data_IF_713961896314
#
_entry.id   IF_713961896314
#
_cell.length_a   1.000
_cell.length_b   1.000
_cell.length_c   1.000
_cell.angle_alpha   90.00
_cell.angle_beta   90.00
_cell.angle_gamma   90.00
#
_symmetry.space_group_name_H-M   'P 1'
#
loop_
_entity.id
_entity.type
_entity.pdbx_description
1 polymer ?
#
# COMPACT_ATOMS: atom_id res chain seq x y z
N UNK A 1 -63.33 -23.15 2.52
CA UNK A 1 -62.42 -22.14 3.22
C UNK A 1 -60.86 -23.05 3.64
N UNK A 2 -59.56 -22.18 3.26
CA UNK A 2 -58.49 -22.69 3.43
C UNK A 2 -57.81 -23.68 4.55
N UNK A 3 -57.04 -24.51 3.94
CA UNK A 3 -55.95 -25.30 4.60
C UNK A 3 -54.80 -25.18 5.16
N UNK A 4 -54.73 -25.97 6.08
CA UNK A 4 -53.30 -25.94 6.69
C UNK A 4 -51.91 -25.63 6.44
N UNK A 5 -51.14 -25.89 7.67
CA UNK A 5 -49.84 -25.94 7.68
C UNK A 5 -49.17 -24.78 7.97
N UNK A 6 -47.88 -25.47 8.74
CA UNK A 6 -46.83 -24.59 9.39
C UNK A 6 -45.98 -24.03 9.13
N UNK A 7 -45.72 -22.65 9.97
CA UNK A 7 -44.28 -22.29 9.99
C UNK A 7 -43.93 -21.95 11.59
N UNK A 8 -42.98 -23.00 12.10
CA UNK A 8 -42.23 -22.17 13.00
C UNK A 8 -41.41 -21.04 12.73
N UNK A 9 -41.41 -19.72 13.11
CA UNK A 9 -40.52 -18.75 13.11
C UNK A 9 -40.37 -18.74 14.44
N UNK A 10 -39.23 -19.56 14.79
CA UNK A 10 -38.29 -19.09 16.21
C UNK A 10 -37.49 -17.95 16.16
N UNK A 11 -38.34 -16.99 17.20
CA UNK A 11 -37.66 -15.71 17.55
C UNK A 11 -36.56 -16.42 18.50
N UNK A 12 -35.61 -16.28 17.75
CA UNK A 12 -34.28 -16.27 18.04
C UNK A 12 -33.67 -14.67 18.59
N UNK A 13 -34.64 -14.46 19.69
CA UNK A 13 -34.15 -13.23 20.80
C UNK A 13 -32.23 -13.11 20.51
N UNK A 14 -31.78 -12.32 19.73
CA UNK A 14 -31.07 -11.43 20.22
C UNK A 14 -29.68 -12.01 21.23
N UNK A 15 -29.56 -12.99 21.08
CA UNK A 15 -28.45 -13.57 21.86
C UNK A 15 -27.60 -14.59 21.18
N UNK A 16 -27.21 -15.23 20.12
CA UNK A 16 -25.67 -15.18 19.72
C UNK A 16 -24.79 -14.78 18.44
N UNK A 17 -23.89 -14.85 18.48
CA UNK A 17 -23.12 -14.27 17.56
C UNK A 17 -22.19 -13.08 17.63
N UNK A 18 -22.36 -12.65 18.91
CA UNK A 18 -21.03 -11.46 19.27
C UNK A 18 -19.71 -12.22 19.98
N UNK A 19 -19.33 -13.18 19.40
CA UNK A 19 -17.82 -14.31 19.35
C UNK A 19 -17.12 -13.90 18.28
N UNK A 20 -17.05 -12.44 17.82
CA UNK A 20 -15.78 -12.00 17.46
C UNK A 20 -14.66 -11.64 18.75
N UNK A 21 -15.08 -11.24 19.87
CA UNK A 21 -14.28 -11.77 21.06
C UNK A 21 -13.52 -12.77 21.02
N UNK A 22 -12.51 -12.99 19.93
CA UNK A 22 -11.29 -13.69 19.61
C UNK A 22 -10.33 -13.76 18.61
N UNK A 23 -10.39 -12.70 18.10
CA UNK A 23 -9.03 -12.29 17.26
C UNK A 23 -9.03 -10.82 17.51
N UNK A 24 -8.60 -10.30 18.69
CA UNK A 24 -7.94 -9.27 18.63
C UNK A 24 -6.50 -9.70 19.42
N UNK A 25 -5.38 -9.95 18.19
CA UNK A 25 -4.91 -9.37 18.11
C UNK A 25 -4.51 -8.47 16.64
N UNK A 26 -4.28 -7.35 17.31
CA UNK A 26 -4.05 -6.12 16.55
C UNK A 26 -4.29 -6.06 15.03
N UNK A 27 -5.92 -6.12 14.67
CA UNK A 27 -6.34 -5.25 13.55
C UNK A 27 -5.84 -3.82 13.42
N UNK A 28 -4.29 -3.75 12.82
CA UNK A 28 -4.30 -2.25 12.99
C UNK A 28 -5.13 -1.02 12.83
N UNK A 29 -5.34 0.17 13.51
CA UNK A 29 -6.07 1.57 13.19
C UNK A 29 -5.97 1.34 11.24
N UNK A 30 -5.10 1.45 11.18
CA UNK A 30 -4.97 1.50 9.69
C UNK A 30 -4.80 0.50 8.74
N UNK A 31 -5.46 -0.55 9.13
CA UNK A 31 -5.52 -2.08 8.30
C UNK A 31 -6.49 -2.12 7.58
N UNK A 32 -7.55 -0.89 7.54
CA UNK A 32 -8.94 -0.38 6.68
C UNK A 32 -8.91 0.63 5.60
N UNK A 33 -7.46 0.90 5.73
CA UNK A 33 -7.57 2.19 4.79
C UNK A 33 -7.21 1.96 3.18
N UNK A 34 -7.60 1.21 2.65
CA UNK A 34 -7.39 0.22 1.04
C UNK A 34 -6.49 0.49 0.48
N UNK A 35 -5.11 1.30 0.78
CA UNK A 35 -4.01 1.38 0.56
C UNK A 35 -3.18 0.55 -0.12
N UNK A 36 -2.91 0.96 -1.25
CA UNK A 36 -2.20 -0.15 -2.41
C UNK A 36 -0.74 -0.37 -1.95
N UNK A 37 -0.14 -1.58 -1.80
CA UNK A 37 1.03 -1.67 -2.00
C UNK A 37 2.36 -0.74 -3.28
N UNK A 38 3.25 -0.06 -2.49
CA UNK A 38 3.63 1.22 -3.37
C UNK A 38 4.73 0.66 -4.51
N UNK A 39 4.92 -0.85 -3.95
CA UNK A 39 6.26 -0.93 -5.48
C UNK A 39 5.83 -1.92 -6.09
N UNK A 40 6.06 -1.93 -7.72
CA UNK A 40 5.60 -3.15 -8.41
C UNK A 40 6.41 -4.50 -8.68
N UNK A 41 7.27 -4.88 -7.64
CA UNK A 41 8.30 -5.78 -7.64
C UNK A 41 7.53 -6.79 -6.45
N UNK A 42 6.52 -6.44 -5.87
CA UNK A 42 6.10 -6.88 -5.12
C UNK A 42 4.66 -7.65 -5.37
N UNK A 43 4.28 -8.63 -5.92
CA UNK A 43 2.77 -8.80 -5.90
C UNK A 43 2.55 -10.02 -4.98
N UNK A 44 3.59 -10.37 -4.16
CA UNK A 44 3.41 -11.43 -2.79
C UNK A 44 3.38 -10.17 -1.94
N UNK A 45 2.71 -11.22 -0.74
CA UNK A 45 2.54 -11.41 0.56
C UNK A 45 4.40 -11.96 1.48
N UNK A 46 4.94 -12.33 0.31
CA UNK A 46 6.42 -12.93 0.46
C UNK A 46 7.00 -11.93 0.99
N UNK A 47 7.78 -12.02 2.43
CA UNK A 47 8.77 -12.09 2.81
C UNK A 47 9.40 -10.41 2.34
N UNK A 48 8.98 -9.25 2.66
CA UNK A 48 9.52 -8.04 2.65
C UNK A 48 10.72 -7.27 3.60
N UNK A 49 11.81 -7.68 3.29
CA UNK A 49 13.21 -7.04 3.65
C UNK A 49 13.20 -5.41 3.82
N UNK A 50 13.30 -5.18 5.58
CA UNK A 50 13.37 -4.08 5.57
C UNK A 50 15.02 -3.87 5.73
N UNK A 51 15.72 -2.52 5.15
CA UNK A 51 17.53 -2.46 5.68
C UNK A 51 17.36 -1.74 6.82
N UNK A 52 16.34 -0.55 7.05
CA UNK A 52 16.02 0.46 8.12
C UNK A 52 14.76 0.21 8.42
N UNK A 53 14.79 0.24 9.90
CA UNK A 53 13.11 -0.07 10.60
C UNK A 53 12.52 1.18 10.85
N UNK A 54 11.30 1.66 11.04
CA UNK A 54 10.49 2.62 11.76
C UNK A 54 11.51 2.55 13.55
N UNK A 55 11.81 4.06 13.32
CA UNK A 55 11.98 3.89 15.31
C UNK A 55 13.09 5.05 15.52
N UNK A 56 13.89 5.28 16.61
CA UNK A 56 14.65 6.15 16.98
C UNK A 56 14.62 7.77 15.98
N UNK A 57 15.88 7.92 15.64
CA UNK A 57 15.57 8.68 14.19
C UNK A 57 15.19 8.51 13.01
N UNK A 58 14.70 7.31 12.51
CA UNK A 58 14.32 6.95 11.28
C UNK A 58 12.63 6.91 11.43
N UNK A 59 12.47 7.66 10.42
CA UNK A 59 10.50 8.25 10.40
C UNK A 59 9.87 6.73 10.00
N UNK A 60 10.44 6.61 8.83
CA UNK A 60 9.87 5.74 7.57
C UNK A 60 10.17 4.71 7.49
N UNK A 61 9.85 3.30 6.74
CA UNK A 61 11.18 2.16 6.23
C UNK A 61 11.65 2.61 5.29
N UNK A 62 12.71 1.38 5.58
CA UNK A 62 13.63 1.63 3.72
C UNK A 62 13.68 0.06 3.64
N UNK A 63 12.85 0.26 2.29
CA UNK A 63 12.74 -1.29 1.42
C UNK A 63 14.03 -1.11 0.97
N UNK A 64 15.01 -2.11 0.51
CA UNK A 64 16.00 -2.10 -0.46
C UNK A 64 15.79 -2.48 -1.52
N UNK A 65 15.78 -2.08 -2.34
CA UNK A 65 15.04 -2.05 -4.27
C UNK A 65 15.81 -1.78 -4.99
N UNK A 66 16.02 -2.52 -6.03
CA UNK A 66 17.18 -1.80 -7.46
C UNK A 66 16.47 -0.97 -8.10
N UNK A 67 17.38 -0.20 -8.73
CA UNK A 67 17.04 1.19 -8.82
C UNK A 67 16.01 1.18 -10.44
N UNK A 68 15.10 1.71 -10.85
CA UNK A 68 14.20 1.81 -11.81
C UNK A 68 12.73 0.80 -12.21
N UNK A 69 12.43 0.45 -10.70
CA UNK A 69 11.28 -0.51 -10.13
C UNK A 69 10.41 0.34 -9.89
N UNK A 70 9.41 0.43 -10.51
CA UNK A 70 7.97 1.38 -10.28
C UNK A 70 7.56 1.73 -9.03
N UNK A 71 7.10 2.85 -8.86
CA UNK A 71 6.72 3.13 -7.34
C UNK A 71 5.44 3.86 -7.19
N UNK A 72 4.19 3.44 -6.65
CA UNK A 72 2.51 3.62 -6.61
C UNK A 72 2.22 4.43 -5.93
N UNK A 73 1.68 5.33 -6.58
CA UNK A 73 0.61 5.95 -5.29
C UNK A 73 0.24 5.68 -4.43
N UNK A 74 -0.25 5.14 -3.15
CA UNK A 74 -0.99 4.43 -2.15
C UNK A 74 -2.30 4.63 -2.10
N UNK A 75 -2.67 5.90 -2.21
CA UNK A 75 -3.73 6.79 -1.63
C UNK A 75 -4.19 7.12 -2.70
N UNK A 76 -5.36 8.27 -2.44
CA UNK A 76 -6.12 9.43 -3.16
C UNK A 76 -5.10 10.27 -2.54
N UNK A 77 -4.76 11.66 -2.94
CA UNK A 77 -4.54 12.36 -2.33
C UNK A 77 -4.10 13.94 -3.25
N UNK A 78 -3.67 15.19 -2.43
CA UNK A 78 -2.82 15.95 -3.19
C UNK A 78 -1.05 16.10 -3.12
N UNK A 79 -0.72 16.31 -3.91
CA UNK A 79 0.79 16.46 -4.19
C UNK A 79 0.91 17.76 -3.27
N UNK A 80 1.75 17.87 -1.74
CA UNK A 80 1.84 18.66 -1.14
C UNK A 80 3.35 19.46 -1.43
N UNK A 81 4.30 18.35 -1.81
CA UNK A 81 5.70 18.38 -2.53
C UNK A 81 6.26 17.75 -3.62
N UNK A 82 6.87 17.70 -4.13
CA UNK A 82 7.78 16.90 -5.84
C UNK A 82 9.19 17.69 -5.00
N UNK A 83 9.95 16.71 -4.46
CA UNK A 83 11.04 16.72 -4.39
C UNK A 83 12.42 16.32 -5.64
N UNK A 84 12.88 17.66 -5.96
CA UNK A 84 13.68 17.73 -7.18
C UNK A 84 14.56 18.53 -7.01
N UNK A 85 15.86 18.19 -7.77
CA UNK A 85 17.11 18.79 -7.53
C UNK A 85 17.09 20.41 -8.11
N UNK A 86 15.92 20.85 -8.83
CA UNK A 86 15.80 22.01 -9.14
C UNK A 86 14.34 22.24 -9.16
N UNK A 87 13.74 23.34 -8.25
CA UNK A 87 12.53 23.62 -8.73
C UNK A 87 11.92 24.07 -10.10
N UNK A 88 10.79 24.36 -10.64
CA UNK A 88 9.98 24.54 -11.61
C UNK A 88 10.40 26.21 -12.39
N UNK A 89 11.26 26.87 -11.22
CA UNK A 89 11.69 28.10 -11.47
C UNK A 89 13.24 28.21 -11.29
N UNK A 90 13.94 26.87 -11.38
CA UNK A 90 15.20 26.33 -11.51
C UNK A 90 15.71 26.72 -10.03
N UNK A 91 15.28 27.36 -9.18
CA UNK A 91 15.92 26.96 -7.93
C UNK A 91 16.50 25.65 -7.41
N UNK A 92 17.43 25.57 -7.07
CA UNK A 92 18.38 24.31 -6.46
C UNK A 92 17.34 24.33 -4.51
N UNK A 93 16.84 22.92 -4.91
CA UNK A 93 16.58 22.44 -3.51
C UNK A 93 17.70 22.58 -2.49
N UNK A 94 17.28 23.36 -0.99
CA UNK A 94 17.86 23.91 -0.14
C UNK A 94 18.95 22.77 0.61
N UNK A 95 18.37 21.08 0.32
CA UNK A 95 18.97 19.97 1.09
C UNK A 95 18.49 18.55 -0.49
N UNK A 96 19.98 17.71 -0.55
CA UNK A 96 20.30 16.71 -1.52
C UNK A 96 19.94 15.49 -0.55
N UNK A 97 19.11 15.47 0.88
CA UNK A 97 19.52 14.97 1.80
C UNK A 97 17.99 13.63 1.28
N UNK A 98 16.91 14.21 0.49
CA UNK A 98 15.66 13.19 0.47
C UNK A 98 15.84 12.72 -1.18
N UNK A 99 16.90 13.47 -2.10
CA UNK A 99 16.90 12.88 -3.49
C UNK A 99 15.70 13.11 -3.95
N UNK A 100 15.50 12.84 -5.40
CA UNK A 100 13.90 13.30 -5.80
C UNK A 100 12.63 12.16 -5.34
N UNK A 101 11.49 12.75 -5.04
CA UNK A 101 10.46 11.75 -4.49
C UNK A 101 9.12 12.94 -4.19
N UNK A 102 8.49 12.34 -3.44
CA UNK A 102 7.36 13.47 -3.73
C UNK A 102 6.79 13.03 -2.07
N UNK A 103 5.89 14.35 -0.76
CA UNK A 103 4.87 14.38 -0.62
C UNK A 103 3.60 14.59 -0.71
N UNK A 104 2.82 13.36 -0.01
CA UNK A 104 1.54 13.35 -0.56
C UNK A 104 0.34 13.30 0.67
N UNK A 105 -0.16 14.46 0.54
CA UNK A 105 -1.40 14.45 1.68
C UNK A 105 -2.18 13.91 1.00
N UNK A 106 -2.90 12.61 1.88
CA UNK A 106 -3.84 12.05 1.68
C UNK A 106 -5.25 11.92 2.08
N UNK A 107 -6.26 11.33 1.51
CA UNK A 107 -7.31 11.92 1.77
C UNK A 107 -7.77 11.01 3.18
N UNK A 108 -6.93 9.92 3.42
CA UNK A 108 -6.99 9.31 4.82
C UNK A 108 -6.42 10.11 6.10
N UNK A 109 -7.39 10.04 7.25
CA UNK A 109 -7.09 11.09 8.62
C UNK A 109 -6.83 9.98 9.31
N UNK A 110 -5.49 10.46 10.18
CA UNK A 110 -5.22 9.80 11.55
C UNK A 110 -5.92 9.55 12.34
N UNK A 111 -6.32 8.54 12.78
CA UNK A 111 -7.52 7.76 13.72
C UNK A 111 -7.33 8.73 15.03
N UNK A 112 -6.07 9.25 15.85
CA UNK A 112 -6.05 10.09 16.74
C UNK A 112 -5.86 11.18 16.58
N UNK A 113 -5.52 11.71 15.65
CA UNK A 113 -4.95 13.30 15.73
C UNK A 113 -5.80 14.04 14.57
N UNK A 114 -6.54 13.55 13.72
CA UNK A 114 -7.78 13.46 13.02
C UNK A 114 -6.58 14.49 11.87
N UNK A 115 -5.92 14.64 11.80
CA UNK A 115 -4.79 15.49 10.67
C UNK A 115 -4.82 14.32 9.57
N UNK A 116 -5.16 15.03 8.01
CA UNK A 116 -4.72 14.27 7.14
C UNK A 116 -3.12 13.53 7.06
N UNK A 117 -2.74 12.16 6.70
CA UNK A 117 -1.99 11.78 6.80
C UNK A 117 -0.92 11.88 5.25
N UNK A 118 0.52 12.16 5.80
CA UNK A 118 1.19 12.21 4.47
C UNK A 118 2.12 11.65 4.41
N UNK A 119 2.11 11.24 3.20
CA UNK A 119 3.31 9.66 3.02
C UNK A 119 4.46 10.76 1.98
N UNK A 120 5.04 9.94 2.05
CA UNK A 120 6.75 10.18 1.63
C UNK A 120 7.26 9.11 1.04
N UNK A 121 7.77 9.58 -0.53
CA UNK A 121 8.45 8.55 -1.09
C UNK A 121 9.79 9.85 -1.24
N UNK A 122 11.00 8.82 -1.29
CA UNK A 122 11.72 9.62 -1.53
C UNK A 122 13.24 8.62 -2.27
N UNK A 123 14.29 8.71 -2.62
CA UNK A 123 15.33 8.31 -3.55
C UNK A 123 14.72 7.86 -4.82
N UNK A 124 14.05 8.31 -5.54
CA UNK A 124 14.36 8.22 -6.85
C UNK A 124 14.78 8.94 -7.66
N UNK A 125 15.19 7.84 -8.93
CA UNK A 125 16.11 8.30 -9.79
C UNK A 125 16.38 9.56 -10.50
N UNK A 126 14.92 10.15 -10.73
CA UNK A 126 14.51 10.82 -11.38
C UNK A 126 13.62 11.59 -10.73
N UNK A 127 13.57 12.77 -11.45
CA UNK A 127 11.90 13.83 -11.04
C UNK A 127 10.67 12.76 -11.05
N UNK A 128 9.56 13.33 -10.06
CA UNK A 128 8.29 12.08 -10.10
C UNK A 128 7.92 12.57 -11.25
N UNK A 129 7.02 11.35 -11.56
CA UNK A 129 6.24 11.42 -13.02
C UNK A 129 5.07 10.82 -12.70
N UNK A 130 3.92 11.28 -13.16
CA UNK A 130 2.22 10.97 -13.53
C UNK A 130 1.91 9.62 -14.68
N UNK A 131 1.85 8.56 -14.06
CA UNK A 131 1.21 7.63 -15.36
C UNK A 131 2.70 7.69 -16.49
N UNK A 132 4.01 7.78 -16.14
CA UNK A 132 5.19 7.65 -16.85
C UNK A 132 4.49 8.89 -17.94
N UNK A 133 3.84 9.63 -18.00
CA UNK A 133 3.44 10.88 -18.93
C UNK A 133 3.81 12.69 -18.36
N UNK A 134 3.50 12.43 -17.49
CA UNK A 134 3.64 14.02 -17.13
C UNK A 134 4.36 14.17 -15.65
N UNK A 135 5.05 15.43 -15.39
CA UNK A 135 6.31 15.66 -14.17
C UNK A 135 4.97 15.93 -13.38
N UNK A 136 5.07 15.44 -12.40
CA UNK A 136 4.32 15.80 -10.89
C UNK A 136 5.28 17.22 -10.54
N UNK A 137 4.05 17.95 -9.68
CA UNK A 137 4.52 19.25 -9.57
C UNK A 137 3.27 19.30 -7.96
N UNK A 138 3.64 20.65 -7.30
CA UNK A 138 3.01 20.66 -6.11
C UNK A 138 1.22 21.42 -6.33
N UNK A 139 0.46 20.58 -5.77
CA UNK A 139 -0.68 21.00 -6.20
C UNK A 139 -1.77 19.94 -7.23
N UNK A 140 -0.61 19.12 -7.49
CA UNK A 140 -1.06 18.42 -8.31
C UNK A 140 -2.38 17.10 -7.63
N UNK A 141 -3.28 16.42 -8.07
CA UNK A 141 -3.76 15.41 -7.89
C UNK A 141 -3.90 13.95 -7.98
N UNK A 142 -3.35 13.06 -7.54
CA UNK A 142 -3.05 12.04 -7.24
C UNK A 142 -4.06 10.77 -7.13
N UNK A 143 -4.38 9.79 -8.58
CA UNK A 143 -5.47 8.55 -7.81
C UNK A 143 -4.30 7.73 -6.88
N UNK A 144 -5.00 6.50 -6.40
CA UNK A 144 -4.76 5.32 -5.36
C UNK A 144 -4.14 4.68 -7.02
N UNK A 145 -2.83 4.19 -7.23
CA UNK A 145 -2.22 3.33 -8.16
C UNK A 145 -1.72 4.10 -9.08
N UNK A 146 -2.26 5.45 -9.43
CA UNK A 146 -0.74 6.30 -10.47
C UNK A 146 0.52 5.92 -9.67
N UNK A 147 1.39 5.55 -11.43
CA UNK A 147 2.71 5.62 -11.15
C UNK A 147 3.43 6.95 -10.82
N UNK A 148 4.09 6.91 -9.53
CA UNK A 148 4.32 8.32 -9.58
C UNK A 148 5.70 8.31 -9.19
N UNK A 149 6.57 7.41 -10.18
CA UNK A 149 8.34 7.46 -10.22
C UNK A 149 8.63 6.06 -10.30
N UNK A 150 10.45 6.11 -10.16
CA UNK A 150 11.27 5.11 -10.60
C UNK A 150 11.71 5.33 -9.05
N UNK A 151 12.04 3.66 -8.49
CA UNK A 151 13.01 3.93 -7.44
C UNK A 151 14.96 4.29 -7.49
N UNK A 152 15.34 4.60 -7.16
CA UNK A 152 16.94 5.20 -6.97
C UNK A 152 18.06 5.00 -6.15
N UNK A 153 18.86 5.62 -5.92
CA UNK A 153 19.95 5.73 -5.22
C UNK A 153 20.45 7.71 -4.85
N UNK A 154 19.32 8.35 -5.55
CA UNK A 154 19.77 10.03 -5.10
C UNK A 154 19.80 10.15 -3.67
N UNK A 155 20.21 11.51 -3.49
CA UNK A 155 20.42 12.20 -2.42
C UNK A 155 21.16 11.54 -1.22
N UNK A 156 20.97 11.69 0.41
CA UNK A 156 21.91 10.65 0.96
C UNK A 156 21.34 9.47 1.11
N UNK A 157 21.71 8.41 0.40
CA UNK A 157 21.91 7.35 0.36
C UNK A 157 23.07 6.39 0.04
N UNK A 158 23.01 5.24 0.53
CA UNK A 158 24.29 3.97 0.49
C UNK A 158 23.48 2.90 -0.28
N UNK A 159 22.95 3.25 -0.77
CA UNK A 159 22.72 1.80 -2.14
C UNK A 159 21.37 2.10 -2.26
N UNK A 160 20.44 1.26 -3.54
CA UNK A 160 19.48 1.35 -4.10
C UNK A 160 18.29 0.94 -3.22
N UNK A 161 17.04 1.89 -2.74
CA UNK A 161 16.19 1.83 -1.73
C UNK A 161 14.95 2.32 -1.81
N UNK A 162 13.89 2.41 -1.28
CA UNK A 162 12.57 3.30 -1.13
C UNK A 162 12.70 3.78 0.04
N UNK A 163 13.06 4.79 0.53
CA UNK A 163 12.34 5.30 1.99
C UNK A 163 10.93 5.79 1.38
N UNK A 164 10.26 4.74 2.56
CA UNK A 164 8.62 5.33 2.86
C UNK A 164 7.92 5.66 4.26
N UNK A 165 7.80 7.00 4.18
CA UNK A 165 7.35 7.40 5.13
C UNK A 165 5.88 7.85 5.43
N UNK A 166 4.68 7.97 6.65
CA UNK A 166 3.83 8.75 6.82
C UNK A 166 3.61 9.21 8.36
N UNK A 167 3.32 10.65 8.52
CA UNK A 167 3.86 11.79 9.02
C UNK A 167 2.05 11.77 9.52
N UNK A 168 1.51 12.29 10.57
CA UNK A 168 0.32 12.09 11.52
C UNK A 168 0.10 13.80 11.60
N UNK A 169 1.21 14.47 11.61
CA UNK A 169 1.15 15.90 11.97
C UNK A 169 0.47 16.59 11.05
N UNK A 170 0.11 16.27 9.97
CA UNK A 170 -1.39 17.09 8.81
C UNK A 170 -0.24 18.30 8.33
N UNK A 171 1.12 17.84 8.16
CA UNK A 171 2.14 19.39 7.30
C UNK A 171 3.22 17.62 7.16
N UNK A 172 4.33 17.96 6.06
CA UNK A 172 5.55 17.24 5.56
C UNK A 172 6.42 18.49 6.21
N UNK A 173 6.51 19.94 6.45
CA UNK A 173 7.10 20.48 7.17
C UNK A 173 7.10 20.29 8.89
N UNK A 174 8.63 19.92 9.30
CA UNK A 174 8.25 19.85 10.91
C UNK A 174 8.06 19.25 11.42
N UNK A 175 7.77 17.76 10.51
CA UNK A 175 7.76 16.64 11.18
C UNK A 175 8.58 15.94 11.36
N UNK A 176 9.67 16.26 12.25
CA UNK A 176 11.22 15.73 12.21
C UNK A 176 11.74 14.90 13.41
N UNK A 177 10.22 14.25 13.93
CA UNK A 177 10.38 13.26 14.99
C UNK A 177 9.42 11.91 14.65
N UNK A 178 10.09 10.17 15.06
CA UNK A 178 9.33 9.37 15.01
C UNK A 178 7.29 9.67 15.61
N UNK A 179 7.59 10.33 16.87
CA UNK A 179 6.37 11.10 17.74
C UNK A 179 5.20 10.88 16.83
N UNK A 180 5.58 11.91 15.63
CA UNK A 180 4.98 12.69 14.48
C UNK A 180 4.30 11.59 13.57
N UNK A 181 5.02 10.56 13.94
CA UNK A 181 5.16 9.43 12.33
C UNK A 181 3.95 8.17 12.99
N UNK A 182 3.83 7.40 12.20
CA UNK A 182 3.42 6.20 12.19
C UNK A 182 4.30 5.24 11.49
N UNK A 183 4.39 3.90 12.07
CA UNK A 183 4.82 2.96 11.47
C UNK A 183 4.12 2.67 10.30
N UNK A 184 4.97 2.34 9.00
CA UNK A 184 4.09 2.17 8.00
C UNK A 184 3.91 0.77 7.52
N UNK A 185 4.50 -0.20 8.72
CA UNK A 185 4.07 -1.69 8.82
C UNK A 185 2.31 -1.43 9.23
N UNK A 186 1.82 -0.92 9.81
CA UNK A 186 0.76 -0.64 10.47
C UNK A 186 -0.33 -0.55 9.51
N UNK A 187 -0.37 0.02 7.95
CA UNK A 187 -1.13 0.10 6.91
C UNK A 187 -1.05 -0.71 5.93
N UNK A 188 -0.57 -2.04 6.19
CA UNK A 188 0.30 -3.27 5.41
C UNK A 188 -0.01 -4.43 6.38
N UNK A 189 -1.19 -5.17 7.42
CA UNK A 189 -1.17 -5.69 8.27
C UNK A 189 -0.84 -7.50 7.74
N UNK A 190 -1.37 -7.36 6.43
CA UNK A 190 -1.17 -9.06 5.45
C UNK A 190 0.57 -9.14 5.12
N UNK A 191 1.12 -8.22 5.22
CA UNK A 191 2.43 -8.12 4.42
C UNK A 191 3.60 -8.51 6.10
N UNK A 192 4.26 -9.46 5.57
CA UNK A 192 5.42 -10.15 6.29
C UNK A 192 6.41 -9.51 6.62
N UNK A 193 7.09 -8.46 7.22
CA UNK A 193 8.18 -7.73 7.29
C UNK A 193 9.19 -8.34 7.81
N UNK A 194 10.65 -8.48 7.23
CA UNK A 194 11.84 -9.63 7.71
C UNK A 194 12.67 -8.42 7.99
N UNK A 195 13.19 -8.14 9.02
CA UNK A 195 14.20 -6.53 9.22
C UNK A 195 15.52 -7.46 9.02
N UNK A 196 16.93 -6.87 8.22
CA UNK A 196 17.69 -7.10 7.88
C UNK A 196 18.67 -6.27 7.52
N UNK A 197 19.84 -6.15 8.64
CA UNK A 197 21.14 -4.95 8.45
C UNK A 197 22.03 -5.45 7.59
N UNK A 198 21.85 -6.59 6.71
CA UNK A 198 22.25 -7.21 5.77
C UNK A 198 22.83 -7.24 4.26
N UNK A 199 20.91 -7.23 4.05
CA UNK A 199 20.31 -6.99 2.84
C UNK A 199 20.97 -6.14 2.00
N UNK A 200 22.24 -6.07 1.58
CA UNK A 200 22.74 -4.82 0.36
C UNK A 200 22.80 -5.78 -0.80
N UNK A 201 22.54 -7.05 -0.82
CA UNK A 201 22.96 -7.84 -1.48
C UNK A 201 21.36 -8.99 -1.80
N UNK A 202 21.20 -9.37 -2.75
CA UNK A 202 20.23 -9.98 -2.89
C UNK A 202 20.35 -11.16 -3.89
N UNK A 203 20.62 -12.51 -3.21
CA UNK A 203 20.61 -13.55 -3.74
C UNK A 203 20.26 -15.17 -3.07
N UNK A 204 19.09 -14.68 -2.16
CA UNK A 204 17.97 -15.92 -1.49
C UNK A 204 16.86 -15.22 -1.64
N UNK A 205 15.77 -15.73 -2.64
CA UNK A 205 14.42 -15.50 -3.03
C UNK A 205 14.09 -16.83 -2.98
N UNK A 206 13.51 -17.39 -2.09
CA UNK A 206 12.68 -18.61 -2.58
C UNK A 206 11.27 -18.13 -2.99
N UNK A 207 10.86 -19.05 -4.57
CA UNK A 207 9.71 -18.41 -5.06
C UNK A 207 8.18 -18.79 -4.02
N UNK A 208 7.75 -18.01 -3.67
CA UNK A 208 6.21 -18.41 -3.42
C UNK A 208 5.39 -19.30 -4.83
N UNK A 209 4.74 -19.96 -4.17
CA UNK A 209 3.59 -20.26 -5.17
C UNK A 209 2.78 -19.23 -6.02
N UNK A 210 2.99 -18.92 -7.28
CA UNK A 210 2.04 -18.02 -7.31
C UNK A 210 0.75 -17.75 -7.58
N UNK A 211 0.23 -18.83 -7.22
CA UNK A 211 -1.30 -19.44 -7.44
C UNK A 211 -2.45 -18.90 -6.38
N UNK A 212 -1.46 -18.30 -5.58
CA UNK A 212 -2.53 -18.02 -4.09
C UNK A 212 -1.96 -16.58 -3.97
N UNK A 213 -1.54 -15.64 -4.80
CA UNK A 213 -1.12 -13.97 -4.81
C UNK A 213 -2.12 -13.54 -6.05
N UNK A 214 -2.60 -12.70 -5.32
CA UNK A 214 -3.80 -11.95 -5.96
C UNK A 214 -3.39 -10.05 -6.16
N UNK A 215 -3.10 -9.98 -7.21
CA UNK A 215 -2.98 -8.40 -7.71
C UNK A 215 -4.26 -7.59 -7.67
N UNK A 216 -3.95 -6.92 -6.52
CA UNK A 216 -5.11 -5.53 -6.44
C UNK A 216 -5.67 -5.07 -7.19
N UNK A 217 -5.21 -4.97 -8.47
CA UNK A 217 -5.59 -4.59 -9.96
C UNK A 217 -7.36 -5.38 -9.99
N UNK A 218 -6.85 -6.66 -9.67
CA UNK A 218 -7.58 -7.42 -9.85
C UNK A 218 -9.03 -7.34 -9.10
N UNK A 219 -8.78 -6.89 -7.74
CA UNK A 219 -10.04 -6.40 -6.83
C UNK A 219 -10.60 -5.29 -6.98
N UNK A 220 -9.73 -4.27 -7.60
CA UNK A 220 -10.46 -2.76 -8.39
C UNK A 220 -11.34 -2.76 -9.32
N UNK A 221 -10.53 -4.18 -10.34
CA UNK A 221 -11.25 -4.16 -11.50
C UNK A 221 -12.92 -4.92 -11.11
N UNK A 222 -13.10 -5.62 -10.05
CA UNK A 222 -14.46 -6.52 -10.01
C UNK A 222 -14.98 -5.67 -8.68
N UNK A 223 -14.62 -4.66 -8.03
CA UNK A 223 -14.95 -3.85 -7.26
C UNK A 223 -14.79 -4.37 -5.57
N UNK A 224 -14.13 -3.91 -4.50
CA UNK A 224 -14.10 -4.49 -3.44
C UNK A 224 -15.25 -5.53 -2.40
N UNK A 225 -16.50 -4.99 -2.59
CA UNK A 225 -17.66 -5.89 -2.07
C UNK A 225 -18.09 -7.18 -2.86
N UNK A 226 -17.89 -7.85 -4.38
CA UNK A 226 -18.05 -8.56 -4.89
C UNK A 226 -16.51 -9.18 -4.86
N UNK A 227 -15.88 -8.65 -4.63
CA UNK A 227 -13.93 -9.62 -4.34
C UNK A 227 -14.92 -9.57 -2.61
N UNK A 228 -15.27 -9.07 -1.58
CA UNK A 228 -15.56 -9.93 -0.21
C UNK A 228 -16.53 -10.77 -0.40
N UNK A 229 -17.35 -10.48 -1.29
CA UNK A 229 -18.58 -11.54 -1.35
C UNK A 229 -17.91 -12.77 -1.57
N UNK A 230 -17.12 -12.88 -2.77
CA UNK A 230 -16.10 -14.36 -3.47
C UNK A 230 -15.36 -14.94 -2.00
N UNK A 231 -15.04 -13.85 -1.48
CA UNK A 231 -13.75 -14.74 -0.53
C UNK A 231 -14.83 -15.35 0.67
N UNK A 232 -15.96 -14.44 1.32
CA UNK A 232 -16.98 -15.40 1.96
C UNK A 232 -17.92 -16.40 1.13
N UNK A 233 -17.50 -16.25 -0.05
CA UNK A 233 -18.76 -17.49 -0.41
C UNK A 233 -17.70 -19.04 -0.58
N UNK A 234 -16.54 -18.61 -0.40
CA UNK A 234 -15.30 -19.80 -0.07
C UNK A 234 -15.33 -20.48 1.37
N UNK A 235 -16.16 -20.87 2.25
CA UNK A 235 -16.27 -20.95 3.60
C UNK A 235 -15.56 -22.13 3.96
N UNK A 236 -14.66 -23.18 2.92
CA UNK A 236 -14.06 -24.13 3.38
C UNK A 236 -12.59 -24.19 3.28
N UNK A 237 -11.44 -23.14 3.77
CA UNK A 237 -9.67 -23.27 3.51
C UNK A 237 -9.09 -22.38 2.44
N UNK A 238 -8.03 -21.92 2.70
CA UNK A 238 -7.04 -21.12 1.97
C UNK A 238 -6.16 -21.91 0.53
N UNK A 239 -6.88 -22.59 0.73
CA UNK A 239 -6.38 -23.89 -0.34
C UNK A 239 -7.42 -23.40 -1.97
N UNK A 240 -8.11 -23.28 -2.03
CA UNK A 240 -9.25 -23.00 -3.08
C UNK A 240 -9.15 -21.64 -3.35
N UNK A 241 -8.61 -20.40 -2.51
CA UNK A 241 -8.99 -18.97 -3.15
C UNK A 241 -7.77 -19.13 -3.40
N UNK A 242 -7.77 -19.56 -5.36
CA UNK A 242 -6.34 -18.97 -5.86
C UNK A 242 -6.42 -17.82 -7.09
N UNK A 243 -5.33 -17.28 -7.43
CA UNK A 243 -5.93 -16.45 -8.79
C UNK A 243 -7.15 -16.86 -9.82
N UNK A 244 -6.53 -18.33 -9.97
CA UNK A 244 -7.06 -18.82 -11.16
C UNK A 244 -8.52 -19.46 -10.71
N UNK A 245 -9.16 -19.42 -9.49
CA UNK A 245 -10.39 -19.74 -8.92
C UNK A 245 -10.98 -18.36 -9.03
N UNK A 246 -10.42 -17.13 -8.62
CA UNK A 246 -10.87 -15.70 -8.86
C UNK A 246 -11.19 -15.58 -10.26
N UNK A 247 -10.53 -15.56 -11.17
CA UNK A 247 -10.47 -15.54 -12.05
C UNK A 247 -11.58 -16.18 -12.75
N UNK A 248 -11.86 -17.32 -12.65
CA UNK A 248 -12.75 -18.18 -13.38
C UNK A 248 -14.23 -17.66 -12.84
N UNK A 249 -14.28 -17.05 -11.68
CA UNK A 249 -15.01 -16.79 -10.94
C UNK A 249 -16.25 -15.81 -11.39
N UNK A 250 -14.87 -14.53 -11.86
CA UNK A 250 -15.65 -13.15 -12.62
C UNK A 250 -14.87 -13.33 -14.18
N UNK A 251 -15.26 -14.62 -14.77
CA UNK A 251 -15.14 -14.65 -16.24
C UNK A 251 -13.87 -13.55 -16.86
N UNK A 252 -12.88 -13.74 -15.65
CA UNK A 252 -11.58 -12.80 -16.56
C UNK A 252 -10.79 -13.81 -17.43
N UNK A 253 -10.95 -13.66 -18.46
CA UNK A 253 -10.03 -14.07 -19.54
C UNK A 253 -8.31 -13.66 -19.95
N UNK A 254 -7.56 -13.85 -20.63
CA UNK A 254 -5.82 -13.42 -20.35
C UNK A 254 -6.24 -12.08 -21.06
N UNK A 255 -7.38 -11.94 -21.72
CA UNK A 255 -7.49 -10.39 -22.71
C UNK A 255 -7.88 -9.91 -21.56
N UNK A 256 -8.43 -9.96 -20.76
CA UNK A 256 -9.60 -8.72 -19.62
C UNK A 256 -8.29 -8.81 -18.38
N UNK A 257 -7.45 -9.85 -18.44
CA UNK A 257 -6.43 -10.03 -17.20
C UNK A 257 -4.78 -9.17 -17.75
N UNK A 258 -4.81 -9.01 -18.80
CA UNK A 258 -3.82 -8.10 -19.61
C UNK A 258 -4.25 -6.60 -19.78
N UNK A 259 -5.43 -6.63 -19.52
CA UNK A 259 -6.30 -5.24 -19.41
C UNK A 259 -6.08 -4.46 -18.22
N UNK A 260 -6.03 -5.49 -17.15
CA UNK A 260 -6.23 -5.20 -16.03
C UNK A 260 -4.62 -4.92 -15.20
N UNK A 261 -4.14 -5.50 -15.46
CA UNK A 261 -2.59 -5.46 -15.26
C UNK A 261 -1.58 -4.27 -15.74
N UNK A 262 -2.26 -3.94 -17.09
CA UNK A 262 -1.66 -2.90 -17.74
C UNK A 262 -2.20 -1.52 -17.47
N UNK A 263 -3.26 -1.45 -16.65
CA UNK A 263 -4.20 -0.30 -16.09
C UNK A 263 -3.08 0.59 -14.96
#
# INVERSE_FOLDING_TARGET
MKKWMAVAMATVSMFTLTCNAFAVSRASAYAGTSWRYFLSNSTTTANKTISQDFGGTHMGIDIPVGEGTTAYCVADGIVELAFVKFNDSGKPYPSDTVGYGLALKTNTSDPGTKNKLIVTYQHFQSRPIKNNKTNIATGDSLSKGDTIGKTGNTGNSTGPHLHFDVSKDGTWWGANSVSKHVDPKLFYPNVEWKYSKSSRTISDCQTLNPDYVMDVAFIDYVGQAAFEEWVSMTSVTRSVQTVQSFKQYFNITPEIEKQILNR
#
